data_IF_771342063639
#
_entry.id   IF_771342063639
#
_cell.length_a   1.000
_cell.length_b   1.000
_cell.length_c   1.000
_cell.angle_alpha   90.00
_cell.angle_beta   90.00
_cell.angle_gamma   90.00
#
_symmetry.space_group_name_H-M   'P 1'
#
loop_
_entity.id
_entity.type
_entity.pdbx_description
1 polymer ?
#
# COMPACT_ATOMS: atom_id res chain seq x y z
N UNK A 1 34.71 -18.19 16.80
CA UNK A 1 33.34 -19.18 16.12
C UNK A 1 31.51 -18.92 16.78
N UNK A 2 32.25 -18.66 17.93
CA UNK A 2 30.67 -18.68 18.47
C UNK A 2 29.87 -17.58 18.70
N UNK A 3 30.79 -16.01 18.41
CA UNK A 3 30.15 -14.95 18.73
C UNK A 3 29.50 -14.92 17.60
N UNK A 4 29.87 -15.01 16.29
CA UNK A 4 30.03 -14.84 14.83
C UNK A 4 28.43 -15.51 14.68
N UNK A 5 28.09 -16.77 15.24
CA UNK A 5 26.73 -17.79 14.95
C UNK A 5 26.32 -16.62 15.47
N UNK A 6 26.14 -15.88 16.97
CA UNK A 6 24.92 -15.49 17.72
C UNK A 6 24.78 -13.91 16.58
N UNK A 7 25.73 -13.08 16.26
CA UNK A 7 25.45 -12.08 15.41
C UNK A 7 24.75 -12.08 14.03
N UNK A 8 24.56 -13.42 13.24
CA UNK A 8 24.27 -13.85 12.34
C UNK A 8 22.67 -14.59 12.87
N UNK A 9 22.29 -15.18 13.70
CA UNK A 9 21.51 -15.38 14.08
C UNK A 9 20.27 -14.05 14.55
N UNK A 10 21.06 -13.16 15.51
CA UNK A 10 20.18 -11.76 15.27
C UNK A 10 20.20 -11.24 14.34
N UNK A 11 20.73 -11.22 13.06
CA UNK A 11 20.33 -10.82 12.38
C UNK A 11 19.66 -11.41 10.90
N UNK A 12 19.53 -12.67 11.28
CA UNK A 12 18.18 -13.31 10.87
C UNK A 12 17.10 -12.82 11.10
N UNK A 13 16.87 -12.72 12.72
CA UNK A 13 15.76 -12.59 13.67
C UNK A 13 15.27 -11.64 13.05
N UNK A 14 16.04 -10.38 13.01
CA UNK A 14 15.49 -8.99 12.66
C UNK A 14 15.20 -8.92 11.30
N UNK A 15 15.75 -9.70 10.39
CA UNK A 15 15.56 -9.95 9.10
C UNK A 15 13.96 -10.35 8.88
N UNK A 16 13.82 -11.94 9.72
CA UNK A 16 12.14 -12.27 9.93
C UNK A 16 11.41 -11.45 10.05
N UNK A 17 11.63 -10.38 11.06
CA UNK A 17 10.71 -9.42 11.65
C UNK A 17 9.95 -8.73 11.12
N UNK A 18 11.42 -8.21 9.91
CA UNK A 18 10.96 -6.96 8.88
C UNK A 18 10.35 -7.39 7.88
N UNK A 19 10.30 -8.75 7.27
CA UNK A 19 9.08 -9.57 6.59
C UNK A 19 7.83 -9.72 6.91
N UNK A 20 7.91 -9.87 7.90
CA UNK A 20 6.37 -10.42 8.57
C UNK A 20 5.66 -9.30 9.17
N UNK A 21 6.68 -8.13 9.41
CA UNK A 21 6.30 -6.81 9.41
C UNK A 21 5.20 -6.30 8.15
N UNK A 22 6.30 -6.78 7.34
CA UNK A 22 5.50 -6.35 5.43
C UNK A 22 4.66 -7.11 5.02
N UNK A 23 4.61 -8.25 5.12
CA UNK A 23 3.25 -8.78 4.63
C UNK A 23 2.14 -8.76 5.78
N UNK A 24 2.15 -8.31 6.77
CA UNK A 24 0.76 -7.86 7.77
C UNK A 24 0.50 -6.62 7.07
N UNK A 25 1.56 -5.40 6.66
CA UNK A 25 1.04 -4.48 6.30
C UNK A 25 0.30 -3.99 4.59
N UNK A 26 1.31 -5.18 3.50
CA UNK A 26 0.10 -5.65 2.58
C UNK A 26 -0.95 -6.24 2.50
N UNK A 27 -1.27 -7.31 3.36
CA UNK A 27 -2.86 -7.65 3.82
C UNK A 27 -3.24 -7.49 4.32
N UNK A 28 -3.27 -5.80 5.54
CA UNK A 28 -4.02 -4.65 6.03
C UNK A 28 -4.68 -4.17 4.80
N UNK A 29 -3.84 -3.51 3.88
CA UNK A 29 -3.99 -3.13 3.04
C UNK A 29 -5.11 -3.28 1.72
N UNK A 30 -5.22 -4.47 1.33
CA UNK A 30 -5.97 -6.02 0.39
C UNK A 30 -7.53 -5.28 1.46
N UNK A 31 -7.05 -6.21 2.60
CA UNK A 31 -8.44 -6.01 3.22
C UNK A 31 -9.32 -4.82 2.94
N UNK A 32 -8.64 -3.73 3.71
CA UNK A 32 -9.10 -2.01 3.40
C UNK A 32 -9.41 -1.75 2.33
N UNK A 33 -8.48 -2.15 0.93
CA UNK A 33 -8.47 -1.61 -0.32
C UNK A 33 -10.07 -2.35 -0.85
N UNK A 34 -10.57 -3.48 -0.01
CA UNK A 34 -12.09 -4.10 -0.50
C UNK A 34 -13.02 -3.56 -0.20
N UNK A 35 -13.30 -3.03 1.06
CA UNK A 35 -14.10 -1.59 1.38
C UNK A 35 -14.00 -0.49 0.77
N UNK A 36 -13.29 -0.18 0.02
CA UNK A 36 -12.98 1.43 -0.99
C UNK A 36 -14.45 1.23 -1.99
N UNK A 37 -14.85 1.74 -2.49
CA UNK A 37 -15.99 2.06 -3.81
C UNK A 37 -15.40 3.44 -4.33
N UNK A 38 -16.00 3.22 -5.25
CA UNK A 38 -15.93 4.39 -6.76
C UNK A 38 -17.01 5.22 -6.32
N UNK A 39 -16.92 6.91 -6.28
CA UNK A 39 -17.58 7.93 -5.60
C UNK A 39 -16.97 8.00 -3.82
N UNK A 40 -16.32 7.22 -3.35
CA UNK A 40 -15.50 7.58 -2.16
C UNK A 40 -14.82 9.28 -2.31
N UNK A 41 -15.00 9.81 -0.70
CA UNK A 41 -14.39 11.11 -0.85
C UNK A 41 -12.52 10.74 -0.07
N UNK A 42 -11.88 11.18 -0.75
CA UNK A 42 -10.13 10.84 -0.10
C UNK A 42 -10.06 10.59 1.25
N UNK A 43 -11.17 11.44 2.18
CA UNK A 43 -10.87 11.37 3.51
C UNK A 43 -11.65 10.40 3.92
N UNK A 44 -12.51 9.79 3.54
CA UNK A 44 -13.06 8.49 4.48
C UNK A 44 -12.14 7.71 3.54
N UNK A 45 -11.82 7.54 2.64
CA UNK A 45 -10.68 6.51 2.41
C UNK A 45 -9.94 6.44 3.29
N UNK A 46 -8.88 7.65 3.72
CA UNK A 46 -7.87 7.41 4.59
C UNK A 46 -8.62 6.84 5.60
N UNK A 47 -9.46 7.18 6.67
CA UNK A 47 -10.26 6.65 7.61
C UNK A 47 -10.17 5.21 7.59
N UNK A 48 -10.72 4.68 6.29
CA UNK A 48 -10.82 3.20 5.82
C UNK A 48 -9.37 2.58 5.67
N UNK A 49 -8.31 2.96 5.29
CA UNK A 49 -7.27 2.61 4.93
C UNK A 49 -6.61 2.42 5.65
N UNK A 50 -6.58 3.56 6.94
CA UNK A 50 -5.64 3.38 8.15
C UNK A 50 -4.61 3.62 8.26
N UNK A 51 -4.06 4.18 7.15
CA UNK A 51 -2.75 3.61 6.50
C UNK A 51 -2.47 5.36 5.20
N UNK A 52 -1.23 5.98 5.33
CA UNK A 52 -0.67 7.15 4.34
C UNK A 52 -0.23 5.87 3.11
N UNK A 53 -0.48 6.32 1.68
CA UNK A 53 -0.10 5.94 0.61
C UNK A 53 1.73 6.39 0.87
N UNK A 54 2.03 5.41 0.53
CA UNK A 54 4.08 5.62 0.30
C UNK A 54 3.65 6.28 -0.62
N UNK A 55 3.44 6.66 -1.95
CA UNK A 55 3.67 7.66 -3.01
C UNK A 55 2.08 8.21 -3.45
N UNK A 56 2.38 9.57 -3.73
CA UNK A 56 1.26 9.88 -4.50
C UNK A 56 2.01 10.59 -5.89
N UNK A 57 1.19 10.25 -6.96
CA UNK A 57 1.20 10.76 -8.44
C UNK A 57 0.25 11.96 -9.25
N UNK A 58 0.57 12.32 -9.80
CA UNK A 58 -0.62 12.86 -10.92
C UNK A 58 -0.76 11.60 -12.15
N UNK A 59 -1.54 11.30 -12.47
CA UNK A 59 -1.78 10.51 -13.63
C UNK A 59 -1.18 11.30 -15.07
N UNK A 60 -0.09 10.37 -15.76
CA UNK A 60 0.04 10.99 -16.59
C UNK A 60 -0.42 11.18 -18.01
N UNK A 61 -1.68 10.33 -18.32
CA UNK A 61 -2.76 10.06 -18.84
C UNK A 61 -3.77 11.63 -18.82
N UNK A 62 -4.41 11.82 -17.03
CA UNK A 62 -5.12 12.56 -16.95
C UNK A 62 -4.73 13.54 -15.76
N UNK A 63 -4.48 14.58 -16.30
CA UNK A 63 -4.09 15.47 -15.50
C UNK A 63 -4.78 15.92 -14.14
N UNK A 64 -5.79 15.85 -14.39
CA UNK A 64 -6.77 16.10 -13.33
C UNK A 64 -7.47 15.06 -12.66
N UNK A 65 -6.38 13.85 -12.58
CA UNK A 65 -6.53 12.89 -11.51
C UNK A 65 -4.91 12.47 -11.14
N UNK A 66 -5.36 12.15 -9.68
CA UNK A 66 -3.93 12.25 -9.05
C UNK A 66 -4.28 10.43 -8.41
N UNK A 67 -3.07 9.83 -8.17
CA UNK A 67 -3.18 7.88 -7.82
C UNK A 67 -2.27 8.29 -6.41
N UNK A 68 -3.16 7.50 -5.68
CA UNK A 68 -2.50 7.24 -4.32
C UNK A 68 -2.01 5.80 -4.47
N UNK A 69 -0.60 5.55 -4.20
CA UNK A 69 -0.07 3.89 -3.93
C UNK A 69 0.10 3.45 -2.97
N UNK A 70 -0.40 2.24 -2.82
CA UNK A 70 -0.44 1.42 -1.61
C UNK A 70 0.87 0.09 -1.64
N UNK A 71 1.58 -0.10 -0.82
CA UNK A 71 2.00 -1.98 -0.94
C UNK A 71 1.17 -2.71 -0.96
N UNK A 72 1.70 -3.31 -1.71
CA UNK A 72 0.96 -4.72 -2.38
C UNK A 72 2.08 -5.77 -1.97
N UNK A 73 1.28 -7.31 -2.25
CA UNK A 73 2.11 -8.44 -1.97
C UNK A 73 3.50 -8.49 -3.05
N UNK A 74 4.50 -8.62 -2.30
CA UNK A 74 5.22 -9.26 -3.74
C UNK A 74 5.08 -10.09 -5.12
N UNK A 75 4.04 -10.93 -4.73
CA UNK A 75 3.16 -11.72 -5.72
C UNK A 75 2.32 -11.36 -6.62
N UNK A 76 1.63 -9.84 -6.57
CA UNK A 76 1.09 -9.19 -7.10
C UNK A 76 1.91 -8.56 -8.44
N UNK A 77 0.95 -8.37 -9.42
CA UNK A 77 1.31 -7.67 -10.75
C UNK A 77 2.36 -6.32 -10.99
N UNK A 78 1.56 -5.94 -9.70
CA UNK A 78 1.93 -4.55 -9.42
C UNK A 78 1.56 -3.91 -8.01
N UNK A 79 1.95 -2.27 -7.67
CA UNK A 79 1.23 -2.00 -6.26
C UNK A 79 -0.62 -1.51 -6.42
N UNK A 80 -1.16 -1.46 -5.34
CA UNK A 80 -2.52 -1.46 -5.39
C UNK A 80 -2.15 0.04 -5.00
N UNK A 81 -2.97 0.40 -6.09
CA UNK A 81 -4.06 1.73 -6.73
C UNK A 81 -5.26 2.39 -6.23
N UNK A 82 -4.98 3.35 -6.27
CA UNK A 82 -6.77 4.27 -5.99
C UNK A 82 -6.15 5.73 -6.74
N UNK A 83 -7.31 5.67 -7.87
CA UNK A 83 -7.32 7.03 -8.55
C UNK A 83 -8.24 8.19 -8.06
N UNK A 84 -7.98 9.37 -7.96
CA UNK A 84 -9.24 10.19 -7.48
C UNK A 84 -9.27 11.45 -8.59
N UNK A 85 -10.47 12.34 -8.65
CA UNK A 85 -10.05 13.35 -9.52
C UNK A 85 -9.55 14.29 -8.73
N UNK A 86 -8.60 15.66 -9.07
CA UNK A 86 -8.45 16.66 -8.68
C UNK A 86 -9.01 17.82 -8.29
N UNK A 87 -10.46 17.70 -8.40
CA UNK A 87 -11.20 18.25 -8.66
C UNK A 87 -12.05 18.52 -6.79
N UNK A 88 -12.34 17.38 -7.05
CA UNK A 88 -13.61 16.70 -5.95
C UNK A 88 -12.84 15.96 -4.78
N UNK A 89 -11.52 15.45 -5.33
CA UNK A 89 -11.32 14.43 -4.43
C UNK A 89 -12.04 13.32 -4.32
N UNK A 90 -12.58 12.76 -5.48
CA UNK A 90 -13.61 11.68 -5.06
C UNK A 90 -12.70 10.55 -6.22
N UNK A 91 -13.18 8.94 -5.34
CA UNK A 91 -12.01 7.74 -6.00
C UNK A 91 -13.24 7.61 -7.73
N UNK A 92 -11.99 7.37 -8.34
CA UNK A 92 -12.45 7.32 -9.68
C UNK A 92 -11.94 5.60 -10.85
N UNK A 93 -11.37 5.22 -9.84
CA UNK A 93 -10.90 3.87 -9.92
C UNK A 93 -9.96 3.46 -9.16
N UNK A 94 -9.87 1.92 -8.93
CA UNK A 94 -9.14 1.36 -7.34
C UNK A 94 -8.60 0.07 -8.69
N UNK A 95 -7.25 -0.04 -8.24
CA UNK A 95 -6.61 -1.29 -8.57
C UNK A 95 -5.95 -2.31 -7.86
N UNK A 96 -6.37 -3.39 -7.48
CA UNK A 96 -5.76 -4.26 -5.96
C UNK A 96 -5.05 -5.18 -6.93
N UNK A 97 -3.99 -5.14 -7.96
CA UNK A 97 -3.25 -6.46 -8.57
C UNK A 97 -3.50 -7.45 -8.70
N UNK A 98 -3.74 -8.51 -9.69
CA UNK A 98 -4.02 -9.39 -10.13
C UNK A 98 -2.89 -10.52 -9.82
#
# INVERSE_FOLDING_TARGET
MKKYKIIILIFLAVLILYFLKQCTIENNNLKNLKNIKIGMHYNQVILIMKRKPYKIQTDDFEPEEFIALYESPISSSGNFSITYSKKDSIVKRIYRGD
#
